data_IF_073088200815
#
_entry.id   IF_073088200815
#
_cell.length_a   1.000
_cell.length_b   1.000
_cell.length_c   1.000
_cell.angle_alpha   90.00
_cell.angle_beta   90.00
_cell.angle_gamma   90.00
#
_symmetry.space_group_name_H-M   'P 1'
#
loop_
_entity.id
_entity.type
_entity.pdbx_description
1 polymer ?
#
# COMPACT_ATOMS: atom_id res chain seq x y z
N UNK A 1 -21.98 -20.74 10.36
CA UNK A 1 -21.41 -19.49 11.20
C UNK A 1 -20.33 -19.85 11.48
N UNK A 2 -18.80 -19.68 10.35
CA UNK A 2 -18.08 -20.13 10.38
C UNK A 2 -17.16 -19.15 11.28
N UNK A 3 -16.38 -19.80 12.37
CA UNK A 3 -15.44 -19.04 13.63
C UNK A 3 -14.27 -18.50 12.66
N UNK A 4 -14.45 -17.14 12.17
CA UNK A 4 -13.43 -16.56 11.48
C UNK A 4 -12.46 -16.43 13.38
N UNK A 5 -10.99 -17.20 13.06
CA UNK A 5 -10.05 -17.21 14.01
C UNK A 5 -9.58 -15.37 13.75
N UNK A 6 -9.43 -15.21 15.30
CA UNK A 6 -8.89 -13.94 15.37
C UNK A 6 -7.71 -13.34 14.58
N UNK A 7 -8.15 -12.77 13.49
CA UNK A 7 -7.15 -11.74 12.77
C UNK A 7 -5.90 -11.34 13.58
N UNK A 8 -4.96 -11.78 13.47
CA UNK A 8 -3.53 -11.33 14.03
C UNK A 8 -3.30 -9.81 13.45
N UNK A 9 -3.45 -8.33 13.92
CA UNK A 9 -3.14 -7.64 13.67
C UNK A 9 -2.20 -7.28 13.70
N UNK A 10 -1.02 -6.77 13.10
CA UNK A 10 0.30 -5.54 13.01
C UNK A 10 0.42 -5.02 14.16
N UNK A 11 -0.07 -4.95 15.27
CA UNK A 11 -0.56 -3.73 16.43
C UNK A 11 0.83 -2.60 16.37
N UNK A 12 1.88 -3.02 15.56
CA UNK A 12 3.02 -1.89 15.64
C UNK A 12 2.31 -1.34 14.42
N UNK A 13 2.05 -1.87 13.69
CA UNK A 13 2.00 -1.20 11.94
C UNK A 13 0.65 -0.47 12.61
N UNK A 14 -0.16 -1.05 13.26
CA UNK A 14 -1.66 -0.59 13.59
C UNK A 14 -1.94 1.04 14.07
N UNK A 15 -0.82 0.96 15.16
CA UNK A 15 -0.69 2.14 15.54
C UNK A 15 0.52 3.22 15.35
N UNK A 16 1.40 2.82 14.33
CA UNK A 16 1.92 3.60 13.66
C UNK A 16 0.89 4.22 12.55
N UNK A 17 -0.18 3.50 12.06
CA UNK A 17 -1.07 3.87 10.54
C UNK A 17 -2.11 5.28 11.79
N UNK A 18 -2.39 4.90 12.44
CA UNK A 18 -3.26 5.65 13.45
C UNK A 18 -2.61 7.09 14.19
N UNK A 19 -1.46 7.09 14.75
CA UNK A 19 -0.47 7.78 15.07
C UNK A 19 0.15 8.97 14.16
N UNK A 20 0.80 8.54 13.79
CA UNK A 20 1.81 9.17 12.56
C UNK A 20 1.23 9.37 11.14
N UNK A 21 -0.04 8.73 10.70
CA UNK A 21 -0.11 9.08 9.58
C UNK A 21 -1.76 9.37 9.63
N UNK A 22 -2.05 9.79 10.35
CA UNK A 22 -4.00 9.96 10.92
C UNK A 22 -4.60 9.25 9.61
N UNK A 23 -4.56 8.41 9.13
CA UNK A 23 -5.31 7.59 8.36
C UNK A 23 -6.44 6.79 8.79
N UNK A 24 -7.54 6.85 8.66
CA UNK A 24 -8.92 5.95 9.50
C UNK A 24 -8.97 4.72 9.24
N UNK A 25 -8.83 3.78 10.30
CA UNK A 25 -8.95 2.24 10.27
C UNK A 25 -9.84 1.54 9.00
N UNK A 26 -10.66 2.24 8.17
CA UNK A 26 -10.87 1.63 7.39
C UNK A 26 -10.79 1.90 5.90
N UNK A 27 -8.97 2.28 6.27
CA UNK A 27 -8.14 2.62 4.63
C UNK A 27 -6.67 2.19 5.23
N UNK A 28 -6.79 1.29 6.30
CA UNK A 28 -5.29 0.59 6.93
C UNK A 28 -5.20 -0.73 5.76
N UNK A 29 -4.50 -0.41 4.34
CA UNK A 29 -4.29 -0.79 3.20
C UNK A 29 -3.37 -1.22 3.42
N UNK A 30 -2.87 -2.28 3.44
CA UNK A 30 -0.99 -3.06 3.71
C UNK A 30 -1.04 -3.01 2.07
N UNK A 31 0.74 -2.44 2.35
CA UNK A 31 1.20 -2.24 1.04
C UNK A 31 2.87 -2.69 0.96
N UNK A 32 2.94 -3.21 2.35
CA UNK A 32 4.39 -3.98 2.29
C UNK A 32 4.53 -4.96 3.23
N UNK A 33 5.14 -6.30 3.22
CA UNK A 33 5.48 -6.96 4.30
C UNK A 33 7.22 -7.91 4.13
N UNK A 34 7.58 -7.83 5.23
CA UNK A 34 9.01 -8.60 5.45
C UNK A 34 9.58 -9.76 5.19
N UNK A 35 8.35 -10.71 4.88
CA UNK A 35 8.13 -11.95 4.13
C UNK A 35 6.68 -13.18 4.33
N UNK A 36 6.91 -13.81 3.47
CA UNK A 36 5.17 -14.54 3.54
C UNK A 36 4.39 -15.04 4.46
N UNK A 37 5.25 -15.09 5.79
CA UNK A 37 4.32 -15.35 7.22
C UNK A 37 3.97 -14.04 7.41
N UNK A 38 4.71 -12.92 7.31
CA UNK A 38 3.93 -11.72 7.55
C UNK A 38 2.37 -11.48 6.47
N UNK A 39 2.26 -12.06 5.46
CA UNK A 39 1.84 -12.02 4.57
C UNK A 39 0.56 -12.77 4.84
N UNK A 40 0.52 -13.67 5.72
CA UNK A 40 -0.20 -15.05 5.80
C UNK A 40 -0.97 -14.40 6.76
N UNK A 41 -0.14 -14.07 8.01
CA UNK A 41 -0.96 -13.78 9.38
C UNK A 41 -1.62 -12.29 9.33
N UNK A 42 -1.39 -11.22 8.18
CA UNK A 42 -1.83 -9.94 8.64
C UNK A 42 -2.91 -9.70 7.04
N UNK A 43 -2.31 -10.38 5.92
CA UNK A 43 -3.00 -9.68 4.83
C UNK A 43 -3.80 -10.66 3.83
N UNK A 44 -3.66 -11.96 4.20
CA UNK A 44 -4.34 -13.23 3.59
C UNK A 44 -4.03 -14.70 3.00
N UNK A 45 -3.83 -15.34 2.39
CA UNK A 45 -3.80 -16.60 2.09
C UNK A 45 -3.09 -16.47 0.42
N UNK A 46 -2.17 -17.06 0.77
CA UNK A 46 -1.42 -17.01 -0.34
C UNK A 46 -1.51 -18.51 -1.39
N UNK A 47 -2.49 -18.10 -2.42
CA UNK A 47 -3.19 -18.68 -3.21
C UNK A 47 -2.32 -19.40 -4.43
N UNK A 48 -1.79 -18.53 -4.93
CA UNK A 48 -0.32 -19.14 -5.86
C UNK A 48 0.89 -18.54 -5.64
N UNK A 49 1.76 -19.51 -5.93
CA UNK A 49 3.36 -18.74 -5.77
C UNK A 49 3.72 -18.91 -7.36
N UNK A 50 3.81 -17.69 -7.69
CA UNK A 50 4.22 -17.28 -9.12
C UNK A 50 5.78 -17.66 -9.21
N UNK A 51 6.20 -16.93 -8.28
CA UNK A 51 7.92 -17.69 -7.97
C UNK A 51 8.28 -17.32 -6.53
N UNK A 52 9.03 -18.60 -6.50
CA UNK A 52 9.79 -18.60 -5.04
C UNK A 52 10.03 -18.00 -4.51
N UNK A 53 9.36 -17.35 -3.20
CA UNK A 53 10.29 -15.84 -2.57
C UNK A 53 10.34 -14.81 -3.33
N UNK A 54 9.67 -14.69 -4.56
CA UNK A 54 9.50 -13.15 -5.75
C UNK A 54 8.34 -12.72 -5.44
N UNK A 55 7.26 -13.66 -6.01
CA UNK A 55 6.13 -13.02 -6.12
C UNK A 55 4.87 -14.04 -5.83
N UNK A 56 3.81 -13.32 -5.41
CA UNK A 56 2.46 -14.46 -4.92
C UNK A 56 1.42 -13.54 -5.25
N UNK A 57 0.44 -14.65 -5.14
CA UNK A 57 -0.83 -14.22 -5.27
C UNK A 57 -1.80 -14.32 -3.95
N UNK A 58 -2.25 -13.33 -3.62
CA UNK A 58 -2.84 -13.56 -2.24
C UNK A 58 -4.21 -13.04 -2.30
N UNK A 59 -5.48 -13.83 -1.96
CA UNK A 59 -6.28 -13.87 -1.57
C UNK A 59 -6.56 -13.00 -0.11
N UNK A 60 -7.09 -12.00 -0.09
CA UNK A 60 -6.83 -11.16 1.01
C UNK A 60 -8.48 -11.47 2.20
N UNK A 61 -7.80 -11.43 3.41
CA UNK A 61 -9.23 -11.44 4.60
C UNK A 61 -9.92 -9.94 3.99
N UNK A 62 -11.29 -10.73 4.50
CA UNK A 62 -12.14 -9.85 4.18
C UNK A 62 -11.76 -7.96 4.86
N UNK A 63 -12.25 -6.53 3.91
CA UNK A 63 -11.48 -5.41 4.72
C UNK A 63 -12.84 -5.17 5.59
N UNK A 64 -12.39 -4.11 6.49
CA UNK A 64 -12.98 -3.54 7.55
C UNK A 64 -13.90 -2.87 6.84
N UNK A 65 -15.31 -2.46 7.79
CA UNK A 65 -16.42 -2.00 6.82
C UNK A 65 -15.94 -0.27 6.68
N UNK A 66 -16.44 0.00 5.17
CA UNK A 66 -15.89 1.29 4.78
C UNK A 66 -16.74 2.12 5.58
N UNK A 67 -16.08 3.29 5.78
CA UNK A 67 -17.07 4.73 6.39
C UNK A 67 -17.18 5.26 5.01
N UNK A 68 -18.83 5.60 4.56
CA UNK A 68 -18.74 6.20 3.09
C UNK A 68 -18.85 7.40 3.48
N UNK A 69 -18.50 7.98 5.08
CA UNK A 69 -18.67 9.63 4.57
C UNK A 69 -17.47 10.38 4.76
N UNK A 70 -16.84 9.39 4.73
CA UNK A 70 -14.97 9.70 3.56
C UNK A 70 -14.65 9.99 1.88
N UNK A 71 -14.57 11.14 1.57
CA UNK A 71 -15.07 11.37 -0.20
C UNK A 71 -14.20 10.31 -1.14
N UNK A 72 -13.07 9.80 -0.49
CA UNK A 72 -12.02 8.84 -1.11
C UNK A 72 -12.75 7.66 -1.75
N UNK A 73 -13.95 7.15 -1.34
CA UNK A 73 -14.96 6.03 -1.33
C UNK A 73 -16.07 6.28 -2.79
N UNK A 74 -15.89 7.68 -3.29
CA UNK A 74 -17.02 8.45 -3.94
C UNK A 74 -15.59 7.87 -5.38
N UNK A 75 -14.48 8.03 -5.40
CA UNK A 75 -13.59 7.33 -6.59
C UNK A 75 -13.99 5.95 -7.35
N UNK A 76 -13.92 5.84 -8.67
CA UNK A 76 -14.01 4.67 -9.06
C UNK A 76 -12.73 3.92 -9.05
N UNK A 77 -11.74 4.00 -8.86
CA UNK A 77 -10.52 3.12 -8.46
C UNK A 77 -10.67 2.51 -7.04
N UNK A 78 -11.33 3.32 -6.14
CA UNK A 78 -11.29 3.19 -4.69
C UNK A 78 -11.21 1.24 -4.09
N UNK A 79 -12.10 0.87 -5.06
CA UNK A 79 -12.14 -1.00 -4.91
C UNK A 79 -10.74 -1.48 -4.84
N UNK A 80 -9.85 -0.73 -5.81
CA UNK A 80 -8.35 -1.34 -5.95
C UNK A 80 -7.50 -1.45 -4.49
N UNK A 81 -8.18 -0.19 -3.28
CA UNK A 81 -7.29 -0.86 -1.71
C UNK A 81 -7.30 -2.39 -1.09
N UNK A 82 -8.85 -2.70 -1.19
CA UNK A 82 -9.26 -3.97 -0.87
C UNK A 82 -9.78 -4.90 -2.04
N UNK A 83 -9.18 -4.75 -3.50
CA UNK A 83 -9.48 -5.93 -4.39
C UNK A 83 -9.07 -7.25 -3.67
N UNK A 84 -10.31 -8.10 -4.12
CA UNK A 84 -10.07 -9.45 -3.07
C UNK A 84 -8.74 -10.57 -3.57
N UNK A 85 -8.71 -10.52 -5.22
CA UNK A 85 -7.12 -11.12 -5.48
C UNK A 85 -5.68 -9.87 -5.73
N UNK A 86 -4.92 -9.76 -5.26
CA UNK A 86 -3.82 -9.00 -5.11
C UNK A 86 -2.15 -9.77 -5.34
N UNK A 87 -1.35 -9.22 -5.94
CA UNK A 87 -0.15 -9.74 -6.46
C UNK A 87 1.15 -8.66 -5.51
N UNK A 88 2.02 -9.51 -5.00
CA UNK A 88 2.97 -9.18 -3.81
C UNK A 88 4.13 -9.44 -4.72
N UNK A 89 4.81 -8.77 -4.88
CA UNK A 89 6.34 -9.03 -5.39
C UNK A 89 8.03 -8.58 -4.51
N UNK A 90 8.97 -9.21 -4.45
CA UNK A 90 9.88 -9.07 -3.96
C UNK A 90 10.71 -7.50 -4.48
N UNK A 91 10.76 -6.61 -3.85
CA UNK A 91 11.47 -5.34 -4.45
C UNK A 91 12.32 -5.38 -5.64
N UNK A 92 13.19 -6.09 -5.61
CA UNK A 92 14.08 -6.36 -6.50
C UNK A 92 13.93 -7.47 -8.07
N UNK A 93 12.39 -7.99 -7.59
CA UNK A 93 12.23 -8.70 -8.90
C UNK A 93 11.76 -8.51 -9.82
N UNK A 94 12.28 -8.74 -10.84
CA UNK A 94 12.11 -7.48 -12.59
C UNK A 94 11.00 -8.36 -13.10
N UNK A 95 10.88 -9.38 -13.23
CA UNK A 95 9.90 -10.26 -13.71
C UNK A 95 8.45 -9.75 -13.48
N UNK A 96 8.18 -8.64 -12.41
CA UNK A 96 6.59 -8.67 -11.73
C UNK A 96 5.66 -8.46 -12.83
N UNK A 97 6.34 -7.76 -14.00
CA UNK A 97 5.14 -7.74 -15.44
C UNK A 97 4.16 -8.95 -15.54
N UNK A 98 5.41 -10.13 -16.05
CA UNK A 98 4.97 -11.21 -16.34
C UNK A 98 4.09 -12.28 -15.28
N UNK A 99 4.33 -12.21 -13.99
CA UNK A 99 4.37 -12.48 -12.84
C UNK A 99 2.60 -12.24 -12.82
N UNK A 100 2.41 -10.72 -12.47
CA UNK A 100 0.88 -9.88 -12.91
C UNK A 100 0.19 -10.45 -13.95
N UNK A 101 0.67 -10.40 -14.97
CA UNK A 101 -0.39 -10.84 -16.29
C UNK A 101 -0.53 -12.28 -16.04
N UNK A 102 0.36 -12.86 -15.41
CA UNK A 102 -0.46 -14.37 -15.40
C UNK A 102 -1.53 -14.95 -13.96
N UNK A 103 -1.18 -14.21 -13.61
CA UNK A 103 -2.31 -13.73 -12.15
C UNK A 103 -3.80 -12.86 -12.67
N UNK A 104 -3.32 -11.89 -13.39
CA UNK A 104 -4.62 -11.06 -13.15
C UNK A 104 -5.28 -11.14 -14.76
N UNK A 105 -4.32 -11.77 -15.67
CA UNK A 105 -4.51 -11.57 -16.96
C UNK A 105 -4.18 -10.71 -18.34
N UNK A 106 -4.08 -10.38 -19.10
CA UNK A 106 -3.20 -9.37 -19.90
C UNK A 106 -4.25 -7.96 -19.70
N UNK A 107 -5.43 -7.90 -20.08
CA UNK A 107 -6.34 -6.89 -20.06
C UNK A 107 -6.15 -5.72 -18.86
N UNK A 108 -6.00 -6.92 -17.66
CA UNK A 108 -5.51 -5.86 -15.95
C UNK A 108 -4.60 -5.33 -16.55
N UNK A 109 -3.81 -4.95 -17.56
CA UNK A 109 -2.45 -4.18 -17.61
C UNK A 109 -2.76 -3.27 -18.75
N UNK A 110 -3.93 -3.19 -19.32
CA UNK A 110 -4.23 -2.49 -20.41
C UNK A 110 -4.07 -1.22 -20.59
N UNK A 111 -3.25 -0.70 -21.18
CA UNK A 111 -3.21 1.03 -21.44
C UNK A 111 -2.83 1.61 -19.78
N UNK A 112 -2.33 0.82 -19.19
CA UNK A 112 -1.69 0.84 -17.69
C UNK A 112 0.11 0.64 -17.42
N UNK A 113 0.77 1.18 -16.18
CA UNK A 113 2.11 0.39 -16.09
C UNK A 113 1.31 -0.44 -14.29
N UNK A 114 2.41 -1.06 -14.00
CA UNK A 114 2.40 -1.65 -13.18
C UNK A 114 3.48 -0.63 -12.18
N UNK A 115 2.74 -0.13 -10.93
CA UNK A 115 3.76 0.62 -9.85
C UNK A 115 3.37 -0.44 -8.71
N UNK A 116 4.91 -0.71 -7.93
CA UNK A 116 5.03 -0.95 -6.64
C UNK A 116 4.45 0.28 -5.49
N UNK A 117 3.65 -0.16 -4.97
CA UNK A 117 2.70 0.59 -4.36
C UNK A 117 3.44 1.54 -3.37
N UNK A 118 4.64 1.34 -2.60
CA UNK A 118 5.18 1.49 -1.85
C UNK A 118 6.96 1.67 -2.88
N UNK A 119 7.48 2.49 -2.55
CA UNK A 119 9.07 3.03 -3.11
C UNK A 119 9.59 1.76 -2.66
N UNK A 120 9.92 0.32 -4.27
CA UNK A 120 10.95 -0.21 -4.08
C UNK A 120 12.64 -0.46 -3.07
N UNK A 121 13.21 0.79 -3.61
CA UNK A 121 14.23 0.92 -2.86
C UNK A 121 14.18 1.41 -1.19
N UNK A 122 13.15 2.36 -0.88
CA UNK A 122 13.01 2.29 0.15
C UNK A 122 12.48 1.00 1.16
N UNK A 123 11.94 -0.15 0.72
CA UNK A 123 11.36 -1.29 1.11
C UNK A 123 12.55 -2.05 0.89
N UNK A 124 13.28 -2.19 0.00
CA UNK A 124 14.83 -2.47 0.29
C UNK A 124 15.61 -2.04 1.54
N UNK A 125 16.06 -1.31 1.36
CA UNK A 125 16.32 -0.22 2.34
C UNK A 125 16.07 -0.54 4.08
N UNK A 126 14.76 -0.79 4.15
CA UNK A 126 13.96 -1.47 5.27
C UNK A 126 13.94 -3.11 5.72
N UNK A 127 14.48 -3.55 4.02
CA UNK A 127 14.38 -4.94 5.06
C UNK A 127 12.95 -5.83 4.54
N UNK A 128 11.70 -5.07 3.36
CA UNK A 128 11.06 -5.25 2.99
C UNK A 128 10.90 -6.34 1.98
N UNK A 129 10.46 -7.46 2.54
CA UNK A 129 10.95 -9.02 1.34
C UNK A 129 9.61 -8.76 -0.03
N UNK A 130 8.57 -8.09 0.20
CA UNK A 130 7.28 -8.20 -0.58
C UNK A 130 6.90 -6.56 -0.61
N UNK A 131 6.66 -6.27 -1.27
CA UNK A 131 5.74 -5.25 -1.81
C UNK A 131 4.58 -4.90 -2.92
N UNK A 132 3.23 -4.62 -2.71
CA UNK A 132 1.99 -4.67 -3.44
C UNK A 132 1.93 -4.11 -4.76
N UNK A 133 1.59 -4.75 -5.93
CA UNK A 133 1.40 -4.09 -7.11
C UNK A 133 0.36 -3.44 -7.35
N UNK A 134 0.14 -2.51 -8.39
CA UNK A 134 -1.34 -2.14 -8.61
C UNK A 134 -1.14 -0.99 -9.94
N UNK A 135 -2.04 -1.70 -11.13
CA UNK A 135 -1.98 -1.42 -12.08
C UNK A 135 -2.33 0.04 -12.60
N UNK A 136 -1.75 1.49 -12.64
CA UNK A 136 -2.01 3.02 -12.53
C UNK A 136 -1.71 3.60 -13.80
N UNK A 137 -2.15 4.65 -14.16
CA UNK A 137 -1.58 5.32 -15.96
C UNK A 137 -0.48 5.70 -15.68
N UNK A 138 0.07 5.82 -16.72
CA UNK A 138 1.58 6.35 -16.82
C UNK A 138 1.88 7.92 -16.20
N UNK A 139 0.91 8.63 -16.05
CA UNK A 139 0.86 9.74 -15.29
C UNK A 139 0.53 10.22 -14.23
N UNK A 140 0.44 8.74 -13.19
CA UNK A 140 0.29 8.69 -12.01
C UNK A 140 1.78 8.24 -11.53
N UNK A 141 2.60 7.11 -12.40
CA UNK A 141 3.87 6.61 -11.90
C UNK A 141 5.18 7.57 -12.00
N UNK A 142 5.18 8.79 -12.95
CA UNK A 142 5.88 9.87 -13.15
C UNK A 142 6.36 10.71 -11.88
N UNK A 143 4.98 10.64 -11.05
CA UNK A 143 4.85 11.92 -10.24
C UNK A 143 5.24 11.91 -9.25
N UNK A 144 5.50 10.50 -8.41
CA UNK A 144 6.15 10.06 -7.20
C UNK A 144 7.55 10.43 -6.79
N UNK A 145 8.34 11.08 -8.12
CA UNK A 145 9.71 10.73 -8.53
C UNK A 145 10.33 12.24 -7.15
N UNK A 146 9.60 13.03 -6.44
CA UNK A 146 10.68 14.12 -6.06
C UNK A 146 10.50 13.53 -3.90
N UNK A 147 9.19 13.19 -3.89
CA UNK A 147 9.19 13.07 -2.35
C UNK A 147 9.94 11.53 -1.82
N UNK A 148 10.21 10.55 -3.47
CA UNK A 148 11.00 9.46 -3.19
C UNK A 148 12.38 9.80 -2.51
N UNK A 149 13.02 10.59 -2.70
CA UNK A 149 14.63 11.02 -2.60
C UNK A 149 14.70 11.52 -1.50
N UNK A 150 14.20 12.16 -0.34
CA UNK A 150 13.99 12.25 0.84
C UNK A 150 13.51 10.98 1.46
N UNK A 151 12.97 10.61 1.30
CA UNK A 151 12.32 9.12 1.82
C UNK A 151 13.34 8.20 1.85
N UNK A 152 14.35 7.96 0.71
CA UNK A 152 15.49 7.12 0.29
C UNK A 152 16.83 7.72 1.67
N UNK A 153 16.90 8.94 1.02
CA UNK A 153 17.80 9.24 2.45
C UNK A 153 17.81 8.88 3.87
N UNK A 154 16.19 9.74 4.21
CA UNK A 154 16.01 9.01 5.56
C UNK A 154 16.15 7.48 5.90
N UNK A 155 15.40 6.76 4.78
CA UNK A 155 15.80 5.26 5.09
C UNK A 155 17.10 4.71 4.75
N UNK A 156 18.26 5.38 4.62
CA UNK A 156 19.16 5.28 4.26
C UNK A 156 19.97 5.54 5.87
N UNK A 157 19.59 6.26 6.42
CA UNK A 157 20.16 6.87 7.76
C UNK A 157 20.02 5.60 8.99
N UNK A 158 18.46 4.69 9.17
CA UNK A 158 18.90 3.83 9.77
C UNK A 158 18.44 2.62 9.69
N UNK A 159 18.89 2.28 7.83
CA UNK A 159 18.81 0.79 7.57
C UNK A 159 17.60 -0.19 7.66
N UNK A 160 16.60 0.25 8.19
CA UNK A 160 15.24 -0.51 8.67
C UNK A 160 15.99 -0.85 10.64
N UNK A 161 16.40 -0.19 10.90
CA UNK A 161 16.81 -0.59 12.21
C UNK A 161 15.85 -0.05 13.17
N UNK A 162 14.83 1.23 13.28
CA UNK A 162 13.97 1.97 13.94
C UNK A 162 12.37 0.48 13.52
N UNK A 163 12.55 0.68 12.49
CA UNK A 163 11.35 -0.87 11.92
C UNK A 163 11.40 -2.28 12.94
N UNK A 164 13.15 -2.64 13.19
CA UNK A 164 12.96 -3.78 13.67
C UNK A 164 13.06 -3.34 14.98
N UNK A 165 13.61 -2.41 15.75
CA UNK A 165 13.45 -2.30 17.00
C UNK A 165 11.36 -1.83 17.44
N UNK A 166 10.52 -1.81 16.66
CA UNK A 166 9.45 -1.70 16.70
C UNK A 166 8.37 -3.00 16.30
N UNK A 167 9.47 -4.17 16.15
CA UNK A 167 8.76 -5.17 15.59
C UNK A 167 7.75 -5.38 14.34
N UNK A 168 7.80 -4.09 13.40
CA UNK A 168 7.14 -3.71 12.36
C UNK A 168 7.16 -4.75 11.19
N UNK A 169 6.27 -6.09 11.00
CA UNK A 169 6.02 -6.85 10.28
C UNK A 169 5.88 -6.27 8.77
N UNK A 170 4.51 -5.79 8.32
CA UNK A 170 3.83 -5.04 7.80
C UNK A 170 4.07 -3.52 8.16
N UNK A 171 3.66 -2.91 7.08
CA UNK A 171 3.14 -1.56 7.00
C UNK A 171 1.99 -1.42 6.15
N UNK A 172 1.10 -0.20 6.62
CA UNK A 172 -0.24 0.61 5.73
C UNK A 172 0.27 1.55 5.05
N UNK A 173 -0.69 1.39 4.01
CA UNK A 173 -0.46 2.84 2.92
C UNK A 173 -0.51 3.80 4.33
N UNK A 174 0.38 5.05 3.33
CA UNK A 174 0.08 6.52 3.64
C UNK A 174 -0.60 7.07 2.95
N UNK A 175 -0.63 8.35 2.47
CA UNK A 175 -1.68 8.91 1.79
C UNK A 175 -1.13 8.86 0.46
N UNK A 176 -0.12 9.30 0.39
CA UNK A 176 0.97 9.34 -0.72
C UNK A 176 0.74 7.28 -1.56
N UNK A 177 0.69 6.68 -0.77
CA UNK A 177 0.28 5.25 -1.03
C UNK A 177 -0.97 5.07 -1.47
N UNK A 178 -1.93 5.91 -1.10
CA UNK A 178 -3.36 5.41 -1.23
C UNK A 178 -3.81 6.18 -2.69
N UNK A 179 -3.45 7.46 -2.76
CA UNK A 179 -3.20 8.37 -4.02
C UNK A 179 -2.57 7.59 -5.40
N UNK A 180 -1.72 6.95 -5.28
CA UNK A 180 -0.91 6.36 -6.00
C UNK A 180 -1.95 5.14 -6.76
N UNK A 181 -2.38 3.98 -5.54
CA UNK A 181 -3.61 3.53 -5.98
C UNK A 181 -4.80 4.09 -6.67
N UNK A 182 -4.96 5.40 -6.37
CA UNK A 182 -6.53 5.61 -7.07
C UNK A 182 -5.78 5.82 -8.31
N UNK A 183 -4.92 5.81 -8.96
CA UNK A 183 -4.56 6.02 -9.90
C UNK A 183 -4.36 8.22 -9.86
N UNK A 184 -4.17 8.68 -9.15
CA UNK A 184 -4.32 10.00 -8.97
C UNK A 184 -2.55 10.60 -9.14
N UNK A 185 -2.51 11.73 -10.05
CA UNK A 185 -1.16 12.24 -10.15
C UNK A 185 -0.49 13.08 -9.19
N UNK A 186 0.01 12.84 -8.44
CA UNK A 186 0.76 13.81 -7.61
C UNK A 186 1.35 14.78 -8.21
N UNK A 187 1.01 15.96 -8.99
CA UNK A 187 1.72 16.98 -9.45
C UNK A 187 1.96 18.12 -8.37
N UNK A 188 3.12 18.51 -7.82
CA UNK A 188 3.00 19.46 -7.19
C UNK A 188 4.07 18.64 -5.85
N UNK A 189 4.72 19.72 -4.88
CA UNK A 189 5.41 19.61 -3.69
C UNK A 189 4.68 18.60 -2.62
N UNK A 190 5.51 18.12 -1.86
CA UNK A 190 5.02 17.20 -0.65
C UNK A 190 3.84 17.64 0.07
N UNK A 191 3.23 18.90 0.46
CA UNK A 191 2.15 19.86 0.61
C UNK A 191 0.86 19.61 -0.10
N UNK A 192 1.25 19.76 -1.52
CA UNK A 192 -0.17 19.60 -2.16
C UNK A 192 -0.49 17.60 -2.47
N UNK A 193 0.11 17.37 -2.17
CA UNK A 193 -0.06 15.70 -1.32
C UNK A 193 -0.74 15.70 -0.41
N UNK A 194 0.21 15.77 0.83
CA UNK A 194 -0.84 15.62 2.03
C UNK A 194 -2.47 16.68 1.57
N UNK A 195 -2.23 17.73 1.45
CA UNK A 195 -3.36 18.41 1.08
C UNK A 195 -4.54 17.78 0.87
N UNK A 196 -4.08 17.52 -0.86
CA UNK A 196 -5.01 16.63 -1.36
C UNK A 196 -5.28 15.11 -0.63
N UNK A 197 -4.60 14.57 -0.41
CA UNK A 197 -4.59 13.22 0.30
C UNK A 197 -5.84 13.43 1.74
N UNK A 198 -5.53 14.42 2.58
CA UNK A 198 -6.10 14.18 3.82
C UNK A 198 -7.77 14.93 3.29
N UNK A 199 -7.50 15.86 2.35
CA UNK A 199 -9.19 16.15 2.06
C UNK A 199 -10.27 14.96 1.47
N UNK A 200 -9.48 13.84 1.29
CA UNK A 200 -9.89 12.64 0.67
C UNK A 200 -10.64 11.50 2.16
N UNK A 201 -9.29 11.55 3.26
CA UNK A 201 -10.15 10.94 4.31
C UNK A 201 -10.37 11.53 5.26
N UNK A 202 -10.32 13.04 5.71
CA UNK A 202 -11.70 13.53 6.49
C UNK A 202 -12.98 13.90 5.87
N UNK A 203 -13.87 13.59 7.17
CA UNK A 203 -15.32 14.09 6.96
C UNK A 203 -15.51 15.59 6.90
N UNK A 204 -16.16 15.88 5.18
CA UNK A 204 -16.24 17.10 4.95
C UNK A 204 -17.38 17.49 6.08
N UNK A 205 -16.47 19.02 6.39
CA UNK A 205 -17.26 19.77 7.42
C UNK A 205 -16.81 19.92 9.25
N UNK A 206 -16.17 19.12 8.87
CA UNK A 206 -15.10 18.64 10.47
C UNK A 206 -13.76 19.28 10.67
N UNK A 207 -13.67 20.48 9.71
CA UNK A 207 -12.25 20.71 9.90
C UNK A 207 -12.55 22.05 11.16
N UNK A 208 -11.11 22.33 11.84
CA UNK A 208 -11.01 23.69 12.31
C UNK A 208 -10.69 24.18 11.12
N UNK A 209 -10.77 25.71 11.10
CA UNK A 209 -10.83 26.64 10.02
C UNK A 209 -9.51 26.87 9.78
N UNK A 210 -8.30 26.45 8.91
CA UNK A 210 -6.93 26.47 8.51
C UNK A 210 -6.70 27.94 8.21
N UNK A 211 -5.82 28.50 9.13
CA UNK A 211 -5.16 29.66 9.13
C UNK A 211 -4.30 29.98 8.02
#
# INVERSE_FOLDING_TARGET
>A
MENQLPRIRDEAAYQQAMREWVVPECLHVPVVAVDEEAIKDHVGDIVEILSPGRALVVAIYPPRERDFRLPIWAYPSANVFFEPIQVWVNPSYTRYRQAYVRAKGADSVSGKVLAHVYNRRMAMLRGYGFVRLVPVSRRANSSSSFTEQWGIKLAAEDFGARRLKRGLRMQYADLGDLLVMLDISLGGGVQDTCRLGQNLIEIPGRRPPQE
#
